data_IF_249895868117
#
_entry.id   IF_249895868117
#
_cell.length_a   1.000
_cell.length_b   1.000
_cell.length_c   1.000
_cell.angle_alpha   90.00
_cell.angle_beta   90.00
_cell.angle_gamma   90.00
#
_symmetry.space_group_name_H-M   'P 1'
#
loop_
_entity.id
_entity.type
_entity.pdbx_description
1 polymer ?
#
# COMPACT_ATOMS: atom_id res chain seq x y z
N UNK A 1 41.60 49.24 41.96
CA UNK A 1 40.27 48.00 41.82
C UNK A 1 39.45 47.64 40.84
N UNK A 2 40.06 46.88 39.86
CA UNK A 2 39.60 46.34 38.49
C UNK A 2 38.58 45.30 38.49
N UNK A 3 37.21 45.56 38.15
CA UNK A 3 35.84 44.84 38.43
C UNK A 3 36.31 43.75 36.87
N UNK A 4 36.49 42.49 36.75
CA UNK A 4 36.55 41.59 35.93
C UNK A 4 35.41 41.19 35.59
N UNK A 5 34.38 41.57 34.75
CA UNK A 5 32.65 40.98 34.32
C UNK A 5 32.70 39.67 33.71
N UNK A 6 32.29 38.89 34.02
CA UNK A 6 32.56 37.58 33.00
C UNK A 6 30.84 37.36 32.56
N UNK A 7 31.02 37.56 31.44
CA UNK A 7 29.81 37.55 30.74
C UNK A 7 29.61 35.52 30.19
N UNK A 8 28.52 34.55 30.67
CA UNK A 8 27.96 33.65 30.58
C UNK A 8 27.67 33.37 29.13
N UNK A 9 28.04 32.84 28.29
CA UNK A 9 27.40 33.11 26.81
C UNK A 9 26.55 31.50 27.20
N UNK A 10 25.24 31.47 27.13
CA UNK A 10 24.12 30.54 27.31
C UNK A 10 23.91 30.30 25.59
N UNK A 11 24.53 29.45 25.41
CA UNK A 11 24.59 28.16 23.65
C UNK A 11 22.81 27.53 24.16
N UNK A 12 21.66 27.90 23.77
CA UNK A 12 20.64 27.75 23.28
C UNK A 12 21.07 26.84 22.04
N UNK A 13 21.24 25.26 22.10
CA UNK A 13 21.21 24.10 21.28
C UNK A 13 19.61 24.74 20.57
N UNK A 14 19.20 25.09 19.55
CA UNK A 14 18.03 24.65 18.94
C UNK A 14 18.27 23.10 18.42
N UNK A 15 17.85 22.35 19.02
CA UNK A 15 17.42 21.55 18.96
C UNK A 15 16.28 20.85 17.49
N UNK A 16 16.42 21.04 16.44
CA UNK A 16 15.79 20.98 15.24
C UNK A 16 15.57 19.43 15.24
N UNK A 17 14.10 18.93 15.98
CA UNK A 17 13.67 17.52 15.82
C UNK A 17 12.91 18.21 14.40
N UNK A 18 13.67 17.19 13.51
CA UNK A 18 13.26 16.60 12.50
C UNK A 18 12.24 15.67 12.27
N UNK A 19 11.46 16.14 12.02
CA UNK A 19 9.89 15.25 11.77
C UNK A 19 9.98 13.54 11.61
N UNK A 20 10.15 13.15 12.61
CA UNK A 20 10.92 11.50 12.12
C UNK A 20 9.43 10.20 11.67
N UNK A 21 9.62 10.57 10.40
CA UNK A 21 8.78 9.15 10.04
C UNK A 21 9.13 8.32 10.52
N UNK A 22 9.90 8.31 11.05
CA UNK A 22 10.54 7.32 12.21
C UNK A 22 10.10 6.35 13.18
N UNK A 23 8.31 7.44 13.37
CA UNK A 23 7.66 6.99 14.21
C UNK A 23 6.22 6.42 13.88
N UNK A 24 6.00 6.44 12.52
CA UNK A 24 4.45 5.62 11.75
C UNK A 24 3.58 4.37 13.15
N UNK A 25 4.81 3.31 13.08
CA UNK A 25 4.11 2.38 13.84
C UNK A 25 3.67 2.38 15.21
N UNK A 26 4.68 3.42 15.11
CA UNK A 26 5.27 3.85 16.87
C UNK A 26 3.86 4.90 17.53
N UNK A 27 3.30 5.52 16.45
CA UNK A 27 2.10 6.43 16.77
C UNK A 27 0.99 5.83 16.67
N UNK A 28 0.67 4.93 15.63
CA UNK A 28 -0.85 3.74 15.25
C UNK A 28 -0.64 2.56 16.01
N UNK A 29 0.71 2.16 15.90
CA UNK A 29 0.30 0.52 16.76
C UNK A 29 -0.50 -0.45 16.00
N UNK A 30 -1.22 -1.36 16.39
CA UNK A 30 -2.33 -1.95 15.81
C UNK A 30 -2.83 -1.33 15.40
N UNK A 31 -3.26 -1.65 13.75
CA UNK A 31 -4.46 -1.34 13.36
C UNK A 31 -5.94 -1.72 13.60
N UNK A 32 -6.88 -1.33 13.17
CA UNK A 32 -8.21 -2.46 13.70
C UNK A 32 -9.25 -1.71 12.61
N UNK A 33 -10.35 -2.26 12.43
CA UNK A 33 -11.84 -1.37 11.40
C UNK A 33 -13.03 -1.35 12.50
N UNK A 34 -13.51 -0.38 12.52
CA UNK A 34 -14.88 0.23 12.99
C UNK A 34 -15.32 0.86 11.87
N UNK A 35 -16.52 -0.19 11.54
CA UNK A 35 -17.84 0.88 10.55
C UNK A 35 -16.66 0.62 9.14
N UNK A 36 -16.67 1.86 8.58
CA UNK A 36 -16.02 1.98 7.60
C UNK A 36 -14.89 2.56 7.55
N UNK A 37 -13.98 2.66 8.75
CA UNK A 37 -12.58 3.68 8.99
C UNK A 37 -11.68 2.20 9.50
N UNK A 38 -10.46 2.91 8.80
CA UNK A 38 -9.42 2.27 9.27
C UNK A 38 -8.74 3.04 10.70
N UNK A 39 -8.97 2.60 12.11
CA UNK A 39 -8.25 3.00 13.11
C UNK A 39 -7.07 2.61 13.81
N UNK A 40 -6.52 3.59 14.39
CA UNK A 40 -5.51 2.94 15.07
C UNK A 40 -5.15 2.53 16.88
N UNK A 41 -4.46 1.92 17.25
CA UNK A 41 -4.58 1.58 18.84
C UNK A 41 -5.24 2.34 19.61
N UNK A 42 -5.36 3.47 19.24
CA UNK A 42 -5.95 4.72 19.99
C UNK A 42 -7.48 5.21 19.45
N UNK A 43 -8.09 4.30 18.83
CA UNK A 43 -8.91 4.54 18.21
C UNK A 43 -9.56 5.97 17.47
N UNK A 44 -8.31 6.30 17.15
CA UNK A 44 -8.26 6.95 15.93
C UNK A 44 -8.13 7.11 14.32
N UNK A 45 -9.00 7.93 13.50
CA UNK A 45 -8.29 7.24 11.79
C UNK A 45 -7.57 7.31 11.34
N UNK A 46 -6.50 6.29 10.63
CA UNK A 46 -5.55 6.65 10.07
C UNK A 46 -5.70 6.56 8.80
N UNK A 47 -5.10 7.51 8.16
CA UNK A 47 -5.06 7.47 6.46
C UNK A 47 -3.54 7.03 6.17
N UNK A 48 -3.36 5.94 5.97
CA UNK A 48 -2.07 5.16 5.14
C UNK A 48 -1.87 5.77 3.75
N UNK A 49 -0.32 6.55 3.64
CA UNK A 49 0.15 7.03 2.30
C UNK A 49 0.76 6.41 1.49
N UNK A 50 1.25 5.76 0.74
CA UNK A 50 2.42 5.16 0.06
C UNK A 50 2.46 4.78 -1.33
N UNK A 51 3.35 4.13 -1.45
CA UNK A 51 3.70 3.60 -3.14
C UNK A 51 3.38 1.88 -2.71
N UNK A 52 3.41 1.55 -4.48
CA UNK A 52 3.50 0.05 -4.64
C UNK A 52 4.93 -0.35 -5.65
N UNK A 53 5.90 -1.49 -4.65
CA UNK A 53 6.43 -1.65 -5.80
C UNK A 53 5.87 -2.44 -7.19
N UNK A 54 6.40 -2.11 -8.44
CA UNK A 54 6.36 -3.21 -9.59
C UNK A 54 6.22 -4.56 -9.19
N UNK A 55 5.86 -5.57 -10.29
CA UNK A 55 5.72 -7.24 -9.73
C UNK A 55 7.44 -7.65 -9.56
N UNK A 56 7.72 -8.16 -8.51
CA UNK A 56 8.83 -8.60 -8.31
C UNK A 56 9.61 -9.54 -8.92
N UNK A 57 9.15 -9.94 -9.87
CA UNK A 57 9.88 -10.87 -10.90
C UNK A 57 10.13 -9.80 -12.42
N UNK A 58 9.77 -8.91 -12.54
CA UNK A 58 9.64 -7.82 -13.43
C UNK A 58 10.90 -6.92 -13.23
N UNK A 59 10.86 -6.55 -11.87
CA UNK A 59 11.44 -5.27 -11.23
C UNK A 59 12.28 -5.88 -9.61
N UNK A 60 13.19 -7.10 -9.79
CA UNK A 60 14.10 -7.10 -8.80
C UNK A 60 15.05 -7.00 -8.17
N UNK A 61 14.81 -5.77 -9.26
CA UNK A 61 16.29 -4.92 -8.58
C UNK A 61 16.27 -3.63 -7.87
N UNK A 62 14.23 -3.29 -7.42
CA UNK A 62 14.12 -2.69 -6.41
C UNK A 62 13.53 -3.44 -4.97
N UNK A 63 13.57 -4.35 -5.17
CA UNK A 63 12.83 -4.93 -4.05
C UNK A 63 14.40 -5.19 -2.86
N UNK A 64 14.69 -4.30 -2.24
CA UNK A 64 15.90 -4.11 -1.55
C UNK A 64 15.65 -3.22 -0.03
N UNK A 65 16.07 -3.29 1.04
CA UNK A 65 15.55 -2.44 1.96
C UNK A 65 16.37 -1.00 1.66
N UNK A 66 16.78 -0.92 1.30
CA UNK A 66 17.26 0.60 0.77
C UNK A 66 16.25 1.27 0.23
N UNK A 67 15.60 0.94 -0.89
CA UNK A 67 14.45 1.64 -1.29
C UNK A 67 13.46 1.65 -0.54
N UNK A 68 13.10 0.81 0.47
CA UNK A 68 12.18 1.41 1.16
C UNK A 68 12.52 2.45 2.28
N UNK A 69 13.11 2.24 3.08
CA UNK A 69 13.92 3.41 3.57
C UNK A 69 13.79 5.11 2.75
N UNK A 70 14.47 4.99 1.38
CA UNK A 70 14.20 5.59 0.42
C UNK A 70 12.80 6.21 0.51
N UNK A 71 11.87 5.64 0.28
CA UNK A 71 10.39 5.89 0.29
C UNK A 71 10.13 6.21 1.64
N UNK A 72 10.18 6.10 2.73
CA UNK A 72 10.02 6.31 3.73
C UNK A 72 10.52 7.58 4.13
N UNK A 73 11.97 7.83 3.58
CA UNK A 73 12.73 9.12 4.32
C UNK A 73 12.60 10.45 3.17
N UNK A 74 12.56 10.05 2.34
CA UNK A 74 12.44 10.94 0.64
C UNK A 74 10.79 11.50 0.18
N UNK A 75 9.65 10.21 0.43
CA UNK A 75 8.46 10.37 -0.02
C UNK A 75 7.61 10.49 0.75
N UNK A 76 8.22 10.40 2.05
CA UNK A 76 7.58 10.37 3.31
C UNK A 76 6.09 9.22 3.35
N UNK A 77 6.63 7.87 2.56
CA UNK A 77 5.72 6.96 2.76
C UNK A 77 5.35 6.34 3.84
N UNK A 78 3.80 5.91 4.36
CA UNK A 78 3.87 5.64 5.77
C UNK A 78 3.56 3.86 5.26
N UNK A 79 3.23 3.77 4.23
CA UNK A 79 2.75 2.33 3.93
C UNK A 79 3.64 2.16 2.45
N UNK A 80 4.18 0.58 1.96
CA UNK A 80 4.65 0.41 1.08
C UNK A 80 3.84 -0.89 0.62
N UNK A 81 3.62 -1.36 -0.77
CA UNK A 81 2.85 -2.10 -0.94
C UNK A 81 4.10 -3.18 -1.70
N UNK A 82 4.02 -4.77 -1.56
CA UNK A 82 5.12 -5.64 -1.97
C UNK A 82 4.17 -6.37 -2.90
N UNK A 83 3.87 -6.28 -4.33
CA UNK A 83 3.86 -7.04 -5.66
C UNK A 83 4.17 -8.59 -5.49
N UNK A 84 4.08 -9.73 -5.25
CA UNK A 84 4.24 -10.58 -5.32
C UNK A 84 3.21 -11.67 -6.67
N UNK A 85 4.21 -11.37 -7.61
CA UNK A 85 3.62 -12.07 -9.24
C UNK A 85 3.63 -13.23 -9.40
N UNK A 86 2.27 -13.97 -9.36
CA UNK A 86 1.91 -15.43 -9.51
C UNK A 86 1.92 -15.90 -11.06
N UNK A 87 1.47 -16.14 -11.86
CA UNK A 87 1.46 -16.29 -13.23
C UNK A 87 2.52 -16.18 -13.65
N UNK A 88 3.12 -14.84 -14.30
CA UNK A 88 4.41 -14.41 -15.28
C UNK A 88 5.12 -15.28 -14.88
N UNK A 89 5.85 -15.34 -16.16
CA UNK A 89 7.21 -16.26 -16.16
C UNK A 89 8.37 -15.31 -14.94
N UNK A 90 9.07 -16.09 -14.13
CA UNK A 90 9.50 -15.87 -13.16
C UNK A 90 8.70 -15.52 -11.70
N UNK A 91 7.50 -15.67 -11.71
CA UNK A 91 6.67 -15.51 -10.61
C UNK A 91 6.88 -16.49 -9.63
N UNK A 92 6.16 -16.93 -8.57
CA UNK A 92 5.98 -17.79 -7.86
C UNK A 92 5.60 -18.79 -8.27
N UNK A 93 4.96 -18.94 -9.17
CA UNK A 93 4.41 -20.54 -9.77
C UNK A 93 5.97 -21.15 -10.18
N UNK A 94 6.87 -20.76 -10.62
CA UNK A 94 8.01 -20.97 -11.90
C UNK A 94 9.12 -21.20 -9.97
N UNK A 95 9.40 -19.89 -9.57
CA UNK A 95 10.00 -19.61 -8.59
C UNK A 95 9.62 -19.43 -6.80
N UNK A 96 8.77 -20.24 -6.53
CA UNK A 96 8.91 -20.01 -4.72
C UNK A 96 9.69 -19.08 -4.04
N UNK A 97 10.75 -19.66 -4.19
CA UNK A 97 11.30 -19.18 -3.06
C UNK A 97 12.10 -17.93 -3.03
N UNK A 98 12.59 -17.61 -4.53
CA UNK A 98 13.34 -16.21 -5.22
C UNK A 98 11.57 -15.31 -4.83
N UNK A 99 10.47 -15.44 -4.84
CA UNK A 99 9.73 -14.51 -4.73
C UNK A 99 9.43 -14.28 -3.93
N UNK A 100 8.84 -15.30 -2.95
CA UNK A 100 9.17 -14.95 -1.33
C UNK A 100 10.28 -14.37 -0.64
N UNK A 101 11.43 -14.70 -1.25
CA UNK A 101 12.83 -13.86 -0.21
C UNK A 101 12.39 -12.39 -0.67
N UNK A 102 11.99 -12.00 -1.89
CA UNK A 102 11.93 -10.88 -2.72
C UNK A 102 10.68 -10.17 -1.96
N UNK A 103 10.01 -10.53 -1.61
CA UNK A 103 9.04 -9.83 -0.69
C UNK A 103 9.01 -10.09 0.74
N UNK A 104 9.80 -10.87 1.09
CA UNK A 104 10.23 -10.57 2.38
C UNK A 104 11.07 -9.61 2.56
N UNK A 105 12.53 -9.05 1.80
CA UNK A 105 12.99 -8.14 1.79
C UNK A 105 12.76 -6.92 1.81
N UNK A 106 11.37 -6.70 1.23
CA UNK A 106 10.42 -5.35 1.60
C UNK A 106 9.69 -5.56 2.73
N UNK A 107 9.09 -6.50 3.31
CA UNK A 107 8.46 -6.54 4.52
C UNK A 107 9.56 -6.61 5.81
N UNK A 108 10.64 -6.89 5.82
CA UNK A 108 11.69 -7.06 6.79
C UNK A 108 11.92 -5.77 7.07
N UNK A 109 12.24 -4.77 5.82
CA UNK A 109 12.45 -3.60 5.82
C UNK A 109 11.61 -2.60 5.96
N UNK A 110 10.73 -2.31 5.75
CA UNK A 110 9.05 -1.85 6.70
C UNK A 110 9.21 -2.14 7.99
N UNK A 111 9.58 -3.03 8.61
CA UNK A 111 8.91 -3.46 9.92
C UNK A 111 9.94 -3.06 10.37
N UNK A 112 11.50 -3.31 10.14
CA UNK A 112 12.58 -2.03 10.64
C UNK A 112 12.42 -0.22 10.43
N UNK A 113 11.78 0.07 9.41
CA UNK A 113 11.89 1.33 9.33
C UNK A 113 10.76 2.02 10.12
N UNK A 114 9.96 0.84 10.45
CA UNK A 114 8.58 1.41 11.31
C UNK A 114 7.19 1.91 10.81
N UNK A 115 7.55 1.44 9.35
CA UNK A 115 6.49 1.54 8.33
C UNK A 115 5.51 0.31 8.30
N UNK A 116 3.84 0.97 7.58
CA UNK A 116 3.05 -0.50 7.39
C UNK A 116 3.85 -0.83 6.00
N UNK A 117 3.10 -2.29 6.00
CA UNK A 117 3.69 -3.10 4.25
C UNK A 117 2.54 -4.13 3.83
N UNK A 118 2.51 -3.39 2.77
CA UNK A 118 0.96 -4.66 2.00
C UNK A 118 1.57 -5.57 1.49
N UNK A 119 1.27 -7.00 2.15
CA UNK A 119 2.16 -8.36 1.37
C UNK A 119 0.98 -8.66 0.45
N UNK A 120 0.93 -8.49 -0.97
CA UNK A 120 0.03 -8.68 -2.10
C UNK A 120 0.37 -10.28 -2.88
N UNK A 121 -0.49 -10.78 -2.78
CA UNK A 121 -0.69 -11.65 -3.57
C UNK A 121 -1.13 -11.35 -5.14
N UNK A 122 -0.29 -10.94 -6.00
CA UNK A 122 -0.27 -10.17 -7.35
C UNK A 122 -0.86 -11.13 -8.42
N UNK A 123 -2.14 -11.28 -8.47
CA UNK A 123 -2.58 -12.55 -9.48
C UNK A 123 -3.89 -11.57 -10.21
N UNK A 124 -4.46 -12.36 -10.74
CA UNK A 124 -5.56 -12.30 -11.91
C UNK A 124 -6.47 -13.46 -11.99
N UNK A 125 -6.19 -14.54 -11.92
CA UNK A 125 -6.74 -16.06 -11.31
C UNK A 125 -6.79 -16.46 -9.84
N UNK A 126 -8.13 -17.41 -9.52
CA UNK A 126 -7.93 -18.14 -8.24
C UNK A 126 -6.76 -19.04 -8.14
N UNK A 127 -5.64 -19.11 -7.22
CA UNK A 127 -4.74 -20.06 -7.37
C UNK A 127 -5.08 -20.47 -5.63
N UNK A 128 -6.14 -21.18 -4.95
CA UNK A 128 -6.10 -21.55 -3.67
C UNK A 128 -4.88 -22.31 -3.26
N UNK A 129 -4.98 -23.26 -3.80
CA UNK A 129 -3.86 -24.23 -3.06
C UNK A 129 -2.53 -23.64 -2.73
N UNK A 130 -2.07 -22.60 -4.08
CA UNK A 130 -0.49 -21.73 -3.59
C UNK A 130 -0.81 -20.85 -2.22
N UNK A 131 -1.84 -19.98 -2.41
CA UNK A 131 -2.23 -19.07 -2.27
C UNK A 131 -2.48 -19.12 -0.32
N UNK A 132 -2.99 -20.24 -0.18
CA UNK A 132 -3.16 -21.16 1.00
C UNK A 132 -1.53 -21.55 1.75
N UNK A 133 -0.98 -22.10 1.12
CA UNK A 133 0.70 -22.41 1.51
C UNK A 133 1.35 -21.25 1.84
N UNK A 134 1.08 -20.36 1.00
CA UNK A 134 1.81 -18.85 0.95
C UNK A 134 1.85 -18.10 2.32
N UNK A 135 0.26 -17.67 2.70
CA UNK A 135 -0.34 -17.24 3.40
C UNK A 135 -0.33 -17.73 4.74
N UNK A 136 -0.20 -19.08 4.79
CA UNK A 136 -0.05 -19.52 6.39
C UNK A 136 1.48 -19.74 6.27
N UNK A 137 2.61 -19.29 5.67
CA UNK A 137 4.01 -18.99 5.91
C UNK A 137 4.09 -18.06 6.47
N UNK A 138 3.48 -17.01 5.45
CA UNK A 138 3.71 -15.45 6.07
C UNK A 138 2.91 -15.18 7.35
N UNK A 139 1.52 -15.84 7.43
CA UNK A 139 1.05 -15.26 8.41
C UNK A 139 1.79 -15.81 10.18
N UNK A 140 2.21 -16.65 9.97
CA UNK A 140 3.37 -17.62 10.88
C UNK A 140 4.73 -16.66 11.19
N UNK A 141 4.96 -16.27 10.12
CA UNK A 141 6.29 -15.47 10.26
C UNK A 141 6.00 -13.83 10.88
N UNK A 142 4.83 -13.49 10.47
CA UNK A 142 4.63 -11.99 10.41
C UNK A 142 3.56 -11.79 11.58
N UNK A 143 2.87 -12.63 11.53
CA UNK A 143 1.19 -12.03 12.37
C UNK A 143 1.50 -11.61 13.63
N UNK A 144 2.12 -11.57 14.08
CA UNK A 144 2.89 -10.77 15.68
C UNK A 144 3.28 -9.56 15.00
N UNK A 145 3.47 -8.78 14.37
CA UNK A 145 4.19 -7.87 13.86
C UNK A 145 3.12 -6.57 13.47
N UNK A 146 2.61 -5.74 14.47
CA UNK A 146 1.62 -4.88 13.34
C UNK A 146 1.77 -4.16 12.18
N UNK A 147 3.05 -4.23 12.19
CA UNK A 147 2.69 -3.75 10.31
C UNK A 147 2.60 -4.22 9.14
N UNK A 148 2.07 -5.42 9.16
CA UNK A 148 1.88 -6.27 8.44
C UNK A 148 0.12 -6.13 8.09
N UNK A 149 -0.18 -6.32 6.70
CA UNK A 149 -1.35 -5.63 6.27
C UNK A 149 -1.46 -7.43 5.37
N UNK A 150 -2.46 -7.70 4.99
CA UNK A 150 -2.28 -9.26 3.69
C UNK A 150 -3.19 -8.48 2.82
N UNK A 151 -2.72 -8.66 1.48
CA UNK A 151 -3.60 -8.69 0.55
C UNK A 151 -4.25 -9.61 -0.54
N UNK A 152 -5.42 -10.43 -0.56
CA UNK A 152 -5.63 -11.77 -1.08
C UNK A 152 -5.65 -12.26 -1.97
N UNK A 153 -6.09 -10.80 -2.83
CA UNK A 153 -6.21 -11.14 -4.79
C UNK A 153 -6.06 -9.90 -5.09
N UNK A 154 -4.79 -9.74 -6.02
CA UNK A 154 -4.56 -8.23 -6.66
C UNK A 154 -5.73 -7.66 -7.10
N UNK A 155 -6.57 -8.37 -8.17
CA UNK A 155 -7.44 -8.11 -9.34
C UNK A 155 -8.15 -9.28 -9.86
N UNK A 156 -9.33 -9.68 -9.30
CA UNK A 156 -10.13 -10.50 -9.38
C UNK A 156 -10.78 -9.97 -11.24
N UNK A 157 -10.35 -10.84 -12.69
CA UNK A 157 -10.57 -10.26 -13.71
C UNK A 157 -11.93 -10.66 -14.09
N UNK A 158 -12.31 -12.31 -14.17
CA UNK A 158 -13.51 -12.88 -14.43
C UNK A 158 -14.01 -13.48 -13.86
N UNK A 159 -13.60 -14.17 -12.20
CA UNK A 159 -14.17 -14.51 -11.32
C UNK A 159 -15.72 -13.65 -10.92
N UNK A 160 -16.73 -14.00 -10.42
CA UNK A 160 -18.05 -13.65 -9.83
C UNK A 160 -17.35 -13.78 -8.36
N UNK A 161 -18.14 -12.35 -7.68
CA UNK A 161 -18.43 -12.51 -6.44
C UNK A 161 -18.39 -13.66 -5.38
N UNK A 162 -18.98 -14.18 -5.41
CA UNK A 162 -19.52 -15.44 -4.56
C UNK A 162 -18.19 -16.49 -4.65
N UNK A 163 -17.31 -16.54 -6.28
CA UNK A 163 -16.08 -16.98 -6.21
C UNK A 163 -15.27 -16.59 -5.51
N UNK A 164 -15.02 -15.09 -6.11
CA UNK A 164 -13.53 -14.20 -4.85
C UNK A 164 -14.46 -14.64 -3.39
N UNK A 165 -15.54 -14.56 -2.89
CA UNK A 165 -16.05 -14.44 -1.40
C UNK A 165 -15.31 -15.99 -0.96
N UNK A 166 -15.98 -16.73 -1.92
CA UNK A 166 -15.51 -18.05 -0.89
C UNK A 166 -13.67 -18.47 -0.90
N UNK A 167 -13.46 -18.16 -2.20
CA UNK A 167 -11.49 -18.03 -2.06
C UNK A 167 -10.96 -17.21 -0.80
N UNK A 168 -11.32 -15.64 -0.60
CA UNK A 168 -11.10 -15.07 0.00
C UNK A 168 -11.52 -15.78 1.98
N UNK A 169 -12.49 -16.12 1.79
CA UNK A 169 -12.55 -16.93 3.42
C UNK A 169 -11.77 -17.79 3.86
N UNK A 170 -11.42 -19.01 2.76
CA UNK A 170 -10.68 -20.08 3.00
C UNK A 170 -9.23 -19.39 3.32
N UNK A 171 -8.53 -18.28 2.96
CA UNK A 171 -7.25 -17.47 3.07
C UNK A 171 -7.40 -16.97 4.28
N UNK A 172 -8.79 -16.32 4.38
CA UNK A 172 -9.13 -15.55 6.19
C UNK A 172 -9.19 -16.41 7.08
N UNK A 173 -9.23 -17.43 6.82
CA UNK A 173 -9.30 -19.08 7.90
C UNK A 173 -7.77 -19.34 8.30
N UNK A 174 -6.89 -19.39 7.16
CA UNK A 174 -5.55 -19.76 6.83
C UNK A 174 -4.72 -18.79 8.01
N UNK A 175 -5.32 -17.23 7.62
CA UNK A 175 -4.35 -16.40 8.31
C UNK A 175 -4.67 -16.27 9.73
N UNK A 176 -6.19 -16.68 9.76
CA UNK A 176 -6.62 -16.36 11.03
C UNK A 176 -6.45 -17.60 12.04
N UNK A 177 -5.50 -18.65 11.86
CA UNK A 177 -5.24 -19.60 12.53
C UNK A 177 -3.85 -18.88 13.24
N UNK A 178 -3.08 -18.07 12.58
CA UNK A 178 -1.99 -17.69 13.19
C UNK A 178 -1.87 -16.23 13.40
N UNK A 179 -2.54 -15.43 12.86
CA UNK A 179 -2.73 -14.01 12.71
C UNK A 179 -3.81 -13.59 13.20
N UNK A 180 -4.47 -13.07 14.50
CA UNK A 180 -6.07 -12.81 14.82
C UNK A 180 -6.42 -11.36 14.13
N UNK A 181 -5.11 -10.22 14.69
CA UNK A 181 -5.58 -9.49 14.23
C UNK A 181 -5.27 -8.20 13.24
N UNK A 182 -4.33 -8.79 12.64
CA UNK A 182 -3.54 -7.69 11.62
C UNK A 182 -4.39 -7.64 10.42
N UNK A 183 -4.66 -6.50 9.38
CA UNK A 183 -5.46 -5.79 8.34
C UNK A 183 -5.50 -7.28 7.22
N UNK A 184 -6.66 -7.55 6.97
CA UNK A 184 -6.75 -8.31 5.64
C UNK A 184 -7.42 -7.40 4.23
N UNK A 185 -7.05 -7.08 3.01
CA UNK A 185 -7.66 -6.13 2.08
C UNK A 185 -8.04 -8.04 1.40
N UNK A 186 -9.15 -7.35 0.92
CA UNK A 186 -10.33 -8.67 0.29
C UNK A 186 -10.32 -7.72 -1.15
N UNK A 187 -10.29 -8.66 -2.59
CA UNK A 187 -10.49 -7.73 -3.73
C UNK A 187 -11.81 -8.43 -4.03
N UNK A 188 -12.30 -7.61 -4.81
CA UNK A 188 -13.40 -7.40 -5.66
C UNK A 188 -13.56 -7.77 -6.74
N UNK A 189 -14.52 -8.20 -8.15
CA UNK A 189 -14.58 -8.72 -9.20
C UNK A 189 -14.41 -7.46 -10.30
N UNK A 190 -13.85 -7.97 -11.32
CA UNK A 190 -13.63 -6.40 -12.24
C UNK A 190 -12.54 -5.42 -11.95
N UNK A 191 -11.64 -6.40 -11.97
CA UNK A 191 -9.76 -5.11 -10.97
C UNK A 191 -10.45 -4.39 -10.07
N UNK A 192 -10.79 -4.91 -8.82
CA UNK A 192 -11.22 -4.28 -7.65
C UNK A 192 -12.43 -3.11 -8.21
N UNK A 193 -13.42 -2.95 -9.31
CA UNK A 193 -14.30 -2.16 -9.64
C UNK A 193 -15.76 -2.48 -9.27
N UNK A 194 -16.17 -3.87 -8.52
CA UNK A 194 -17.32 -3.75 -8.23
C UNK A 194 -17.55 -4.31 -6.60
N UNK A 195 -17.17 -2.99 -6.23
CA UNK A 195 -17.25 -3.19 -4.96
C UNK A 195 -18.51 -2.85 -4.22
N UNK A 196 -19.51 -2.26 -4.62
CA UNK A 196 -20.92 -2.07 -4.92
C UNK A 196 -21.88 -3.78 -4.52
N UNK A 197 -21.12 -4.47 -5.69
CA UNK A 197 -21.95 -5.83 -5.52
C UNK A 197 -20.99 -6.72 -4.15
N UNK A 198 -19.82 -6.24 -3.34
CA UNK A 198 -19.21 -7.01 -2.48
C UNK A 198 -19.92 -6.22 -1.38
N UNK A 199 -20.71 -5.10 -1.31
CA UNK A 199 -21.24 -4.65 -0.21
C UNK A 199 -22.31 -5.03 -0.48
N UNK A 200 -23.11 -5.55 -1.23
CA UNK A 200 -24.48 -5.96 -1.23
C UNK A 200 -24.26 -7.83 -0.65
N UNK A 201 -23.12 -8.15 -0.56
CA UNK A 201 -23.22 -9.19 0.30
C UNK A 201 -21.71 -9.82 1.25
N UNK A 202 -21.36 -8.45 1.87
CA UNK A 202 -20.34 -8.96 2.57
C UNK A 202 -19.71 -9.94 3.17
N UNK A 203 -18.02 -9.67 3.21
CA UNK A 203 -17.92 -11.02 4.23
C UNK A 203 -18.20 -10.68 5.49
N UNK A 204 -19.26 -11.77 6.10
CA UNK A 204 -19.60 -11.88 7.92
C UNK A 204 -18.45 -12.25 8.51
N UNK A 205 -18.84 -12.15 9.97
CA UNK A 205 -17.82 -12.76 11.17
C UNK A 205 -16.58 -13.07 10.66
N UNK A 206 -16.02 -12.00 10.51
CA UNK A 206 -14.16 -11.78 10.92
C UNK A 206 -14.26 -9.78 11.08
N UNK A 207 -13.06 -10.05 11.63
CA UNK A 207 -12.43 -8.76 12.16
C UNK A 207 -11.63 -8.10 11.12
N UNK A 208 -11.54 -7.06 11.06
CA UNK A 208 -10.16 -6.36 10.20
C UNK A 208 -10.06 -6.58 9.00
N UNK A 209 -11.19 -7.12 8.23
CA UNK A 209 -11.51 -6.95 7.08
C UNK A 209 -11.71 -5.34 6.18
N UNK A 210 -10.74 -4.69 5.33
CA UNK A 210 -10.88 -4.00 4.47
C UNK A 210 -10.81 -4.21 2.52
N UNK A 211 -11.99 -4.09 1.80
CA UNK A 211 -12.12 -3.87 0.66
C UNK A 211 -11.64 -2.91 -0.06
N UNK A 212 -10.69 -4.50 -1.48
CA UNK A 212 -9.81 -3.10 -2.15
C UNK A 212 -10.58 -2.42 -3.58
N UNK A 213 -10.45 -1.04 -3.49
CA UNK A 213 -10.49 -0.30 -4.74
C UNK A 213 -9.46 0.41 -5.99
N UNK A 214 -9.41 -0.28 -6.81
CA UNK A 214 -8.67 0.26 -7.66
C UNK A 214 -8.92 1.23 -8.56
N UNK A 215 -8.21 2.15 -8.79
CA UNK A 215 -8.37 3.75 -10.28
C UNK A 215 -7.13 3.97 -10.66
N UNK A 216 -7.61 4.14 -11.94
CA UNK A 216 -6.47 4.96 -13.06
C UNK A 216 -6.92 5.72 -13.91
N UNK A 217 -6.70 7.25 -12.62
CA UNK A 217 -7.62 8.59 -13.58
C UNK A 217 -8.11 9.01 -14.12
N UNK A 218 -7.40 8.59 -15.32
CA UNK A 218 -8.12 8.98 -16.95
C UNK A 218 -8.62 7.98 -17.23
N UNK A 219 -8.92 6.56 -16.50
CA UNK A 219 -10.26 5.84 -17.55
C UNK A 219 -11.45 5.70 -16.02
N UNK A 220 -10.85 5.71 -14.86
CA UNK A 220 -11.85 5.43 -13.84
C UNK A 220 -12.40 6.93 -12.99
N UNK A 221 -13.86 7.45 -13.46
CA UNK A 221 -14.03 8.74 -13.00
C UNK A 221 -15.03 8.71 -12.14
N UNK A 222 -16.24 9.56 -12.18
CA UNK A 222 -16.68 9.53 -11.44
C UNK A 222 -18.06 8.52 -11.01
N UNK A 223 -18.18 7.71 -12.07
CA UNK A 223 -19.25 6.60 -11.90
C UNK A 223 -18.11 5.58 -11.24
N UNK A 224 -17.34 5.36 -10.91
CA UNK A 224 -16.22 4.37 -9.99
C UNK A 224 -16.57 5.15 -8.38
N UNK A 225 -15.79 6.30 -8.45
CA UNK A 225 -16.69 7.13 -7.40
C UNK A 225 -18.20 6.57 -6.46
N UNK A 226 -19.20 6.57 -7.54
CA UNK A 226 -20.23 6.35 -7.41
C UNK A 226 -21.01 4.90 -6.47
N UNK A 227 -20.02 4.24 -7.53
CA UNK A 227 -19.69 2.88 -6.73
C UNK A 227 -19.50 2.37 -5.82
N UNK A 228 -18.13 3.05 -5.21
CA UNK A 228 -17.59 3.40 -3.98
C UNK A 228 -18.32 4.02 -2.86
N UNK A 229 -19.07 5.25 -2.94
CA UNK A 229 -19.94 6.19 -2.16
C UNK A 229 -21.15 5.11 -1.99
N UNK A 230 -21.57 4.33 -2.68
CA UNK A 230 -22.90 2.81 -2.56
C UNK A 230 -21.75 2.17 -1.38
N UNK A 231 -20.70 1.66 -1.84
CA UNK A 231 -20.04 0.35 -1.06
C UNK A 231 -20.09 1.21 0.46
N UNK A 232 -19.74 2.55 0.95
CA UNK A 232 -19.28 2.83 1.90
C UNK A 232 -20.92 3.53 2.76
N UNK A 233 -21.53 3.82 2.20
CA UNK A 233 -23.39 3.70 2.60
C UNK A 233 -23.92 2.62 3.29
N UNK A 234 -23.58 1.36 2.45
CA UNK A 234 -23.93 -0.09 3.10
C UNK A 234 -23.06 -0.61 4.18
N UNK A 235 -22.23 0.37 4.72
CA UNK A 235 -20.90 0.29 5.50
C UNK A 235 -19.70 -0.47 5.47
N UNK A 236 -19.73 -0.68 3.88
CA UNK A 236 -18.18 -1.43 3.68
C UNK A 236 -17.34 -0.68 3.88
N UNK A 237 -16.38 -1.24 4.45
CA UNK A 237 -14.74 -0.42 4.74
C UNK A 237 -14.06 -0.39 3.62
N UNK A 238 -13.12 0.40 3.17
CA UNK A 238 -12.34 0.50 1.62
C UNK A 238 -11.05 1.03 2.09
N UNK A 239 -10.54 0.07 1.16
CA UNK A 239 -8.76 0.91 1.04
C UNK A 239 -8.37 0.63 -0.99
N UNK A 240 -7.93 1.57 -1.41
CA UNK A 240 -7.26 1.68 -2.61
C UNK A 240 -5.84 1.13 -2.25
N UNK A 241 -5.73 0.33 -2.67
CA UNK A 241 -4.18 -0.52 -2.75
C UNK A 241 -3.14 -0.69 -4.03
N UNK A 242 -3.93 0.21 -4.65
CA UNK A 242 -3.38 0.42 -6.26
C UNK A 242 -4.10 1.62 -7.01
N UNK A 243 -3.10 2.00 -7.32
CA UNK A 243 -4.15 3.79 -8.12
C UNK A 243 -2.71 4.76 -8.97
N UNK A 244 -3.19 4.98 -10.00
CA UNK A 244 -2.72 6.30 -10.57
C UNK A 244 -3.28 7.28 -11.77
N UNK A 245 -2.51 8.07 -12.22
CA UNK A 245 -3.12 9.25 -12.61
C UNK A 245 -3.70 8.96 -14.37
N UNK A 246 -2.97 8.47 -14.96
CA UNK A 246 -3.20 7.39 -16.07
C UNK A 246 -4.24 6.65 -16.84
N UNK A 247 -4.54 5.78 -17.79
CA UNK A 247 -5.36 4.77 -18.35
C UNK A 247 -5.18 3.81 -17.60
N UNK A 248 -6.01 2.86 -17.49
CA UNK A 248 -6.32 1.69 -17.12
C UNK A 248 -5.17 0.44 -17.42
N UNK A 249 -4.55 0.86 -18.39
CA UNK A 249 -3.24 0.37 -19.26
C UNK A 249 -2.14 0.46 -18.61
N UNK A 250 -2.05 1.38 -17.77
CA UNK A 250 -0.57 1.87 -17.12
C UNK A 250 0.23 3.14 -17.88
N UNK A 251 -0.43 3.18 -19.03
CA UNK A 251 -0.06 4.23 -20.03
C UNK A 251 -0.87 5.07 -20.23
N UNK A 252 -0.53 6.22 -21.02
CA UNK A 252 -1.25 7.49 -21.63
C UNK A 252 -1.07 8.54 -20.99
N UNK A 253 -1.60 9.50 -21.23
CA UNK A 253 -1.63 11.06 -20.60
C UNK A 253 -2.12 11.15 -19.22
N UNK A 254 -1.36 11.68 -17.87
CA UNK A 254 -1.69 11.89 -16.95
C UNK A 254 -2.93 12.57 -17.02
N UNK A 255 -4.18 12.36 -16.31
CA UNK A 255 -5.34 13.17 -15.80
C UNK A 255 -5.15 14.24 -14.69
N UNK A 256 -4.60 15.35 -14.63
CA UNK A 256 -4.26 15.37 -13.09
C UNK A 256 -4.70 15.73 -12.83
N UNK A 257 -6.26 16.16 -12.88
CA UNK A 257 -7.42 16.93 -12.47
C UNK A 257 -8.42 15.90 -11.71
N UNK A 258 -8.67 14.72 -12.57
CA UNK A 258 -9.61 14.15 -12.14
C UNK A 258 -8.60 12.62 -11.28
N UNK A 259 -6.82 12.55 -11.19
CA UNK A 259 -6.22 12.02 -10.51
C UNK A 259 -6.48 12.98 -8.88
N UNK A 260 -6.51 14.59 -8.95
CA UNK A 260 -6.68 14.87 -7.83
C UNK A 260 -8.10 14.68 -6.81
N UNK A 261 -9.15 14.74 -7.84
CA UNK A 261 -10.40 14.59 -7.17
C UNK A 261 -10.83 13.16 -6.83
N UNK A 262 -9.74 12.05 -7.32
CA UNK A 262 -9.74 11.35 -6.55
C UNK A 262 -9.45 10.94 -4.83
N UNK A 263 -7.95 11.67 -5.27
CA UNK A 263 -7.28 12.47 -3.97
C UNK A 263 -8.03 12.80 -2.89
N UNK A 264 -8.18 13.76 -3.55
CA UNK A 264 -9.49 14.57 -2.73
C UNK A 264 -11.19 14.06 -1.92
N UNK A 265 -11.47 13.14 -2.74
CA UNK A 265 -12.15 12.03 -2.45
C UNK A 265 -12.03 11.00 -1.50
N UNK A 266 -10.54 10.45 -1.41
CA UNK A 266 -10.20 9.55 -0.67
C UNK A 266 -9.92 9.66 0.91
N UNK A 267 -9.28 11.24 1.00
CA UNK A 267 -8.88 11.92 2.21
C UNK A 267 -9.91 12.34 2.94
N UNK A 268 -11.34 12.85 2.26
CA UNK A 268 -12.68 13.54 2.63
C UNK A 268 -12.96 12.00 3.45
N UNK A 269 -12.96 11.03 2.81
CA UNK A 269 -13.96 9.47 3.70
C UNK A 269 -12.68 8.73 4.24
N UNK A 270 -11.29 9.83 4.32
CA UNK A 270 -10.28 8.97 5.15
C UNK A 270 -9.90 7.32 4.83
N UNK A 271 -10.42 7.46 3.47
CA UNK A 271 -9.35 6.11 2.74
C UNK A 271 -8.27 5.85 2.29
N UNK A 272 -7.26 5.46 2.80
CA UNK A 272 -6.10 4.85 2.43
C UNK A 272 -5.53 4.27 1.14
N UNK A 273 -4.55 5.51 0.44
CA UNK A 273 -4.15 5.17 -0.90
C UNK A 273 -2.88 5.18 -1.11
N UNK A 274 -2.57 3.87 -2.03
CA UNK A 274 -1.44 3.34 -2.63
C UNK A 274 -1.19 3.86 -3.99
N UNK A 275 -0.20 4.75 -4.92
CA UNK A 275 -0.03 4.75 -6.33
C UNK A 275 1.66 3.70 -6.68
N UNK A 276 0.73 3.29 -7.76
CA UNK A 276 1.33 1.71 -9.08
C UNK A 276 2.41 3.03 -9.79
N UNK A 277 3.68 2.70 -9.40
CA UNK A 277 4.48 1.58 -9.39
C UNK A 277 5.84 1.92 -9.16
N UNK A 278 6.42 2.02 -8.28
CA UNK A 278 8.02 1.46 -8.59
C UNK A 278 8.60 0.81 -9.20
N UNK A 279 8.74 1.33 -10.46
CA UNK A 279 9.36 0.17 -12.11
C UNK A 279 9.97 1.49 -12.68
N UNK A 280 10.58 0.78 -13.64
CA UNK A 280 11.14 1.59 -14.52
C UNK A 280 10.95 1.42 -16.16
N UNK A 281 9.83 0.54 -16.22
CA UNK A 281 9.10 0.41 -17.68
C UNK A 281 8.86 1.35 -18.24
N UNK A 282 9.22 1.08 -19.59
CA UNK A 282 8.62 2.71 -20.69
C UNK A 282 7.23 2.42 -20.77
N UNK A 283 6.49 2.85 -19.45
CA UNK A 283 4.96 3.06 -19.35
C UNK A 283 4.42 4.81 -18.42
N UNK A 284 3.95 5.14 -18.68
CA UNK A 284 3.38 6.45 -17.69
C UNK A 284 3.22 5.60 -15.97
N UNK A 285 2.63 4.82 -15.76
CA UNK A 285 2.71 4.73 -14.54
C UNK A 285 4.11 4.29 -13.46
N UNK A 286 4.85 3.86 -14.52
CA UNK A 286 6.48 3.91 -13.88
C UNK A 286 6.94 4.90 -13.40
N UNK A 287 6.92 5.16 -11.96
CA UNK A 287 8.04 6.77 -11.36
C UNK A 287 9.29 6.89 -12.16
N UNK A 288 9.81 5.59 -12.36
CA UNK A 288 11.54 6.06 -12.87
C UNK A 288 11.61 5.86 -13.88
N UNK A 289 12.74 6.64 -14.46
CA UNK A 289 13.62 6.09 -15.88
C UNK A 289 14.70 5.00 -15.29
N UNK A 290 15.10 4.29 -16.53
CA UNK A 290 15.68 2.95 -16.46
C UNK A 290 17.16 2.99 -15.87
N UNK A 291 17.63 4.41 -15.92
CA UNK A 291 18.65 5.24 -15.40
C UNK A 291 18.52 5.01 -14.17
N UNK A 292 17.61 5.53 -13.09
CA UNK A 292 17.13 5.36 -11.76
C UNK A 292 18.58 4.51 -11.09
N UNK A 293 19.05 4.81 -9.75
CA UNK A 293 19.34 3.97 -8.65
C UNK A 293 18.24 2.62 -8.48
N UNK A 294 18.96 1.41 -8.21
CA UNK A 294 18.29 0.56 -7.77
C UNK A 294 17.73 0.38 -6.21
N UNK A 295 18.80 1.53 -5.44
CA UNK A 295 18.68 1.41 -4.27
C UNK A 295 17.74 2.92 -3.40
N UNK A 296 17.24 3.82 -3.98
CA UNK A 296 16.71 5.22 -4.00
C UNK A 296 17.87 6.26 -4.33
N UNK A 297 17.96 7.17 -3.35
CA UNK A 297 18.46 8.44 -3.72
C UNK A 297 18.36 8.94 -4.69
N UNK A 298 16.66 8.81 -5.72
CA UNK A 298 16.39 9.42 -7.11
C UNK A 298 16.11 11.00 -7.06
N UNK A 299 17.26 12.11 -7.70
CA UNK A 299 16.77 12.74 -8.02
C UNK A 299 15.69 13.17 -8.98
N UNK A 300 15.14 14.44 -9.18
CA UNK A 300 14.24 14.77 -10.28
C UNK A 300 14.59 14.13 -11.55
N UNK A 301 15.38 14.17 -12.16
CA UNK A 301 16.26 13.50 -13.36
C UNK A 301 15.81 12.23 -13.61
N UNK A 302 15.76 11.49 -12.21
CA UNK A 302 15.43 9.58 -12.35
C UNK A 302 13.80 9.82 -12.24
N UNK A 303 13.17 10.72 -12.13
CA UNK A 303 11.63 9.83 -12.07
C UNK A 303 10.85 11.14 -13.11
N UNK A 304 10.08 9.86 -13.47
CA UNK A 304 9.24 10.31 -14.79
C UNK A 304 8.26 11.21 -13.93
N UNK A 305 7.02 11.95 -15.04
CA UNK A 305 6.28 12.76 -14.48
C UNK A 305 5.08 11.87 -13.13
N UNK A 306 4.55 10.60 -13.69
CA UNK A 306 3.84 10.17 -12.65
C UNK A 306 4.64 10.10 -11.36
N UNK A 307 5.87 10.10 -11.00
CA UNK A 307 6.65 9.82 -9.91
C UNK A 307 7.06 11.08 -9.41
N UNK A 308 7.49 12.02 -10.03
CA UNK A 308 7.44 14.27 -9.58
C UNK A 308 6.08 13.81 -8.71
N UNK A 309 4.94 13.55 -9.31
CA UNK A 309 4.08 14.01 -8.95
C UNK A 309 3.07 13.42 -7.86
N UNK A 310 3.57 11.87 -7.42
CA UNK A 310 3.22 11.03 -6.34
C UNK A 310 4.03 11.48 -5.73
N UNK A 311 5.03 12.00 -5.62
CA UNK A 311 6.25 12.30 -4.76
C UNK A 311 5.94 13.70 -4.02
N UNK A 312 5.12 14.49 -4.82
CA UNK A 312 4.89 15.60 -4.39
C UNK A 312 3.61 15.36 -3.44
N UNK A 313 2.44 14.66 -3.86
CA UNK A 313 1.20 14.32 -2.99
C UNK A 313 1.83 13.56 -2.09
N UNK A 314 2.13 12.92 -1.94
CA UNK A 314 3.21 11.92 -0.43
C UNK A 314 3.42 13.04 0.45
N UNK A 315 4.52 13.72 -0.02
CA UNK A 315 4.89 14.65 0.72
C UNK A 315 3.69 15.66 1.65
N UNK A 316 2.88 16.00 0.64
CA UNK A 316 1.65 16.90 1.00
C UNK A 316 1.23 16.38 2.18
N UNK A 317 0.95 15.20 1.66
CA UNK A 317 -0.25 14.15 2.64
C UNK A 317 0.43 13.78 4.00
N UNK A 318 1.53 13.35 4.40
CA UNK A 318 2.21 12.72 5.27
C UNK A 318 3.33 13.98 5.90
N UNK A 319 3.03 15.24 5.87
CA UNK A 319 3.86 16.49 6.49
C UNK A 319 3.97 16.02 7.96
N UNK A 320 3.24 15.06 9.13
CA UNK A 320 3.11 15.13 10.28
C UNK A 320 4.61 14.55 11.12
#
# INVERSE_FOLDING_TARGET
>A
MKKTGTYLLLLIACIHQLPSSAQVIKKHGQLHVDGTQLLDQHNQPVVLRGMSFGWHNFWPRFYNPQTVAWLKKDWHCTVVRAPMGIEPKGGYLDDSATAVQKVRAVVDAAIQEGIYVIIDWHCHNIRLKEATSFFASMAKLYGTYPNVIYELFNEPDHESWPEVKAYSKEIIDTIRAYDPDNIILVGSPHWDQDIDIAAGDPILNYKNLLYTLHFYAATHKQYLRDKANTAIQKGLPLFISESAGMEASGDGPINEEEWLRWILWAEQNKISWITWSVSDKNETCSVLYPTANSTGRWRKRDLKSSGIKTRMLLREYNRN
#
